data_IF_777788423533
#
_entry.id   IF_777788423533
#
_cell.length_a   1.000
_cell.length_b   1.000
_cell.length_c   1.000
_cell.angle_alpha   90.00
_cell.angle_beta   90.00
_cell.angle_gamma   90.00
#
_symmetry.space_group_name_H-M   'P 1'
#
loop_
_entity.id
_entity.type
_entity.pdbx_description
1 polymer ?
#
# COMPACT_ATOMS: atom_id res chain seq x y z
N UNK A 1 -1.12 17.91 16.26
CA UNK A 1 -1.81 17.06 15.04
C UNK A 1 -2.76 16.86 15.74
N UNK A 2 -3.84 16.79 14.65
CA UNK A 2 -5.20 16.10 15.03
C UNK A 2 -5.35 14.86 15.31
N UNK A 3 -6.19 14.19 15.67
CA UNK A 3 -6.33 12.95 15.45
C UNK A 3 -6.46 11.97 14.40
N UNK A 4 -6.55 12.38 13.16
CA UNK A 4 -6.43 12.35 11.80
C UNK A 4 -5.59 12.34 10.98
N UNK A 5 -4.59 13.07 11.30
CA UNK A 5 -3.57 13.75 10.48
C UNK A 5 -2.51 12.69 10.00
N UNK A 6 -2.20 12.27 9.09
CA UNK A 6 -1.27 11.24 8.90
C UNK A 6 0.45 11.95 8.54
N UNK A 7 0.94 11.63 9.69
CA UNK A 7 2.45 12.02 9.48
C UNK A 7 2.98 11.72 7.94
N UNK A 8 2.72 10.90 6.99
CA UNK A 8 3.02 10.46 5.76
C UNK A 8 2.47 11.30 4.64
N UNK A 9 1.20 12.50 4.87
CA UNK A 9 0.81 13.44 3.93
C UNK A 9 2.06 14.60 3.71
N UNK A 10 2.69 14.84 4.93
CA UNK A 10 3.64 16.00 4.90
C UNK A 10 4.47 15.37 4.80
N UNK A 11 5.42 13.78 4.13
CA UNK A 11 6.41 13.12 3.13
C UNK A 11 5.92 13.51 1.68
N UNK A 12 4.41 12.93 1.49
CA UNK A 12 4.20 12.81 0.23
C UNK A 12 4.20 14.02 -0.48
N UNK A 13 3.69 15.31 0.19
CA UNK A 13 3.58 16.67 -0.12
C UNK A 13 5.03 16.92 -0.61
N UNK A 14 6.30 16.76 0.59
CA UNK A 14 7.64 17.14 -0.18
C UNK A 14 8.00 16.33 -1.40
N UNK A 15 7.80 15.34 -1.32
CA UNK A 15 7.93 14.48 -2.49
C UNK A 15 7.68 14.61 -3.89
N UNK A 16 6.53 14.70 -3.36
CA UNK A 16 5.52 14.80 -4.84
C UNK A 16 6.11 13.77 -6.39
N UNK A 17 6.12 14.11 -7.40
CA UNK A 17 6.44 13.55 -8.98
C UNK A 17 8.09 12.23 -8.37
N UNK A 18 8.96 13.38 -7.58
CA UNK A 18 10.51 12.89 -6.84
C UNK A 18 10.26 11.39 -6.56
N UNK A 19 8.87 11.07 -5.34
CA UNK A 19 8.74 9.75 -5.04
C UNK A 19 8.78 8.36 -6.60
N UNK A 20 8.52 8.46 -7.34
CA UNK A 20 8.93 7.66 -8.65
C UNK A 20 9.88 7.47 -9.04
N UNK A 21 10.74 8.03 -8.58
CA UNK A 21 12.67 8.27 -8.87
C UNK A 21 13.57 7.56 -8.21
N UNK A 22 12.66 7.17 -6.74
CA UNK A 22 13.00 5.91 -6.04
C UNK A 22 13.35 4.63 -6.72
N UNK A 23 14.29 3.67 -5.78
CA UNK A 23 14.62 2.52 -6.21
C UNK A 23 13.56 1.53 -6.22
N UNK A 24 13.22 1.44 -5.22
CA UNK A 24 11.51 0.92 -4.67
C UNK A 24 10.45 0.91 -5.94
N UNK A 25 10.59 1.82 -6.60
CA UNK A 25 9.62 1.93 -7.72
C UNK A 25 9.98 1.15 -9.10
N UNK A 26 11.23 0.68 -9.01
CA UNK A 26 11.48 0.35 -10.32
C UNK A 26 11.14 -1.41 -10.97
N UNK A 27 10.53 -1.87 -9.67
CA UNK A 27 10.12 -3.10 -9.96
C UNK A 27 8.56 -3.33 -10.40
N UNK A 28 7.85 -2.32 -10.39
CA UNK A 28 5.95 -2.22 -10.96
C UNK A 28 6.04 -2.94 -11.94
N UNK A 29 6.04 -3.45 -12.77
CA UNK A 29 5.68 -3.99 -14.03
C UNK A 29 5.96 -5.39 -13.56
N UNK A 30 7.09 -6.31 -12.80
CA UNK A 30 7.59 -7.57 -12.13
C UNK A 30 6.65 -8.16 -10.99
N UNK A 31 6.05 -6.96 -10.35
CA UNK A 31 4.96 -6.86 -8.85
C UNK A 31 3.77 -7.03 -9.52
N UNK A 32 3.31 -6.21 -10.70
CA UNK A 32 1.84 -6.27 -11.16
C UNK A 32 2.08 -7.99 -11.72
N UNK A 33 2.88 -8.30 -12.41
CA UNK A 33 3.00 -9.84 -13.29
C UNK A 33 3.03 -10.66 -12.25
N UNK A 34 3.26 -10.94 -10.71
CA UNK A 34 3.11 -11.67 -9.65
C UNK A 34 1.86 -11.60 -9.19
N UNK A 35 1.19 -10.45 -9.29
CA UNK A 35 -0.11 -10.00 -8.42
C UNK A 35 -1.13 -10.71 -9.44
N UNK A 36 -0.69 -10.64 -10.66
CA UNK A 36 -1.65 -11.36 -11.87
C UNK A 36 -1.82 -12.55 -12.13
N UNK A 37 -0.71 -13.21 -11.85
CA UNK A 37 -0.09 -14.77 -12.03
C UNK A 37 -0.90 -15.30 -10.72
N UNK A 38 -0.48 -14.84 -9.24
CA UNK A 38 -0.75 -15.45 -8.35
C UNK A 38 -2.82 -15.33 -8.27
N UNK A 39 -3.30 -14.30 -8.34
CA UNK A 39 -4.59 -14.00 -8.55
C UNK A 39 -5.52 -14.85 -9.16
N UNK A 40 -4.82 -15.25 -10.45
CA UNK A 40 -5.50 -15.62 -12.27
C UNK A 40 -6.41 -14.50 -12.48
N UNK A 41 -6.59 -13.11 -12.11
CA UNK A 41 -7.48 -11.95 -12.42
C UNK A 41 -6.99 -12.14 -14.04
N UNK A 42 -8.26 -11.67 -14.49
CA UNK A 42 -8.89 -12.16 -16.29
C UNK A 42 -8.92 -9.85 -16.56
N UNK A 43 -8.44 -9.95 -17.68
CA UNK A 43 -8.93 -8.58 -18.53
C UNK A 43 -10.21 -7.94 -18.22
N UNK A 44 -10.61 -6.98 -17.53
CA UNK A 44 -11.83 -6.37 -16.79
C UNK A 44 -12.19 -6.78 -15.84
N UNK A 45 -10.91 -7.35 -14.20
CA UNK A 45 -11.31 -7.67 -13.31
C UNK A 45 -11.27 -6.06 -12.74
N UNK A 46 -12.14 -6.41 -11.56
CA UNK A 46 -12.11 -4.85 -10.58
C UNK A 46 -11.13 -5.26 -9.51
N UNK A 47 -10.47 -4.01 -9.59
CA UNK A 47 -9.15 -3.87 -8.43
C UNK A 47 -9.19 -2.58 -7.42
N UNK A 48 -8.99 -3.16 -6.08
CA UNK A 48 -8.88 -2.01 -5.23
C UNK A 48 -7.43 -1.70 -4.76
N UNK A 49 -6.68 -0.33 -4.61
CA UNK A 49 -5.27 -0.51 -5.07
C UNK A 49 -5.41 0.62 -3.50
N UNK A 50 -5.16 0.20 -2.37
CA UNK A 50 -4.72 0.67 -1.07
C UNK A 50 -4.27 1.28 -0.58
N UNK A 51 -3.79 2.78 -0.44
CA UNK A 51 -2.58 3.15 -0.33
C UNK A 51 -1.95 3.54 -1.82
N UNK A 52 -2.32 3.91 -2.64
CA UNK A 52 -2.30 3.83 -4.04
C UNK A 52 -0.85 4.62 -4.34
N UNK A 53 -0.68 5.83 -3.63
CA UNK A 53 0.72 6.50 -3.67
C UNK A 53 0.29 7.15 -4.87
N UNK A 54 1.15 7.81 -5.65
CA UNK A 54 1.29 8.57 -7.04
C UNK A 54 0.46 7.29 -8.35
N UNK A 55 0.29 5.68 -8.13
CA UNK A 55 -0.72 5.60 -9.15
C UNK A 55 -0.14 4.06 -9.38
N UNK A 56 1.60 4.06 -9.46
CA UNK A 56 2.38 2.90 -9.47
C UNK A 56 1.38 1.73 -10.19
N UNK A 57 1.24 1.18 -9.23
CA UNK A 57 0.80 -0.30 -9.38
C UNK A 57 -1.05 -0.18 -10.10
N UNK A 58 -1.76 0.56 -9.83
CA UNK A 58 -2.89 0.85 -10.03
C UNK A 58 -2.73 1.17 -11.96
N UNK A 59 -2.12 2.40 -12.11
CA UNK A 59 -1.82 2.31 -13.97
C UNK A 59 -1.54 1.30 -14.39
N UNK A 60 -0.12 0.61 -14.16
CA UNK A 60 0.31 -0.52 -14.81
C UNK A 60 -0.43 -1.88 -14.93
N UNK A 61 -2.00 -1.76 -13.47
CA UNK A 61 -2.45 -2.72 -13.84
C UNK A 61 -3.93 -2.65 -14.92
N UNK A 62 -4.33 -1.15 -15.00
CA UNK A 62 -4.81 -0.41 -15.76
C UNK A 62 -4.01 -0.42 -17.49
N UNK A 63 -3.10 -0.45 -17.38
CA UNK A 63 -2.47 -0.91 -19.38
C UNK A 63 -2.89 -2.35 -19.07
N UNK A 64 -2.91 -3.26 -18.15
CA UNK A 64 -3.26 -4.77 -18.21
C UNK A 64 -4.32 -5.05 -18.82
N UNK A 65 -5.44 -4.02 -18.36
CA UNK A 65 -6.26 -3.91 -19.04
C UNK A 65 -7.92 -3.86 -17.81
N UNK A 66 -6.97 -4.15 -16.80
CA UNK A 66 -7.95 -4.11 -15.18
C UNK A 66 -8.73 -2.89 -15.44
N UNK A 67 -9.58 -3.20 -14.15
CA UNK A 67 -10.36 -1.48 -14.23
C UNK A 67 -9.93 -1.62 -12.21
N UNK A 68 -9.29 -0.14 -12.31
CA UNK A 68 -8.76 0.13 -11.03
C UNK A 68 -9.25 1.09 -10.45
N UNK A 69 -9.62 1.09 -8.91
CA UNK A 69 -9.96 2.21 -8.13
C UNK A 69 -8.84 2.24 -7.17
N UNK A 70 -7.81 3.50 -7.23
CA UNK A 70 -7.03 3.32 -6.33
C UNK A 70 -7.47 4.76 -5.20
N UNK A 71 -6.77 4.50 -3.86
CA UNK A 71 -6.80 5.35 -3.01
C UNK A 71 -5.82 5.59 -2.46
N UNK A 72 -5.72 6.86 -1.71
CA UNK A 72 -4.59 7.73 -0.82
C UNK A 72 -5.21 8.48 0.39
N UNK A 73 -4.56 9.09 0.97
CA UNK A 73 -4.64 9.88 1.69
C UNK A 73 -4.08 11.22 1.10
N UNK A 74 -2.91 10.95 0.61
CA UNK A 74 -2.27 11.96 0.32
C UNK A 74 -2.71 12.73 -0.92
N UNK A 75 -3.54 14.03 -1.16
CA UNK A 75 -4.30 14.78 -2.60
C UNK A 75 -2.99 14.73 -3.23
N UNK A 76 -2.21 15.30 -2.77
CA UNK A 76 -0.62 15.23 -4.09
C UNK A 76 -0.41 14.25 -4.65
N UNK A 77 -0.66 12.68 -3.98
CA UNK A 77 -0.32 11.45 -5.14
C UNK A 77 -1.53 11.54 -5.84
N UNK A 78 -2.91 11.57 -5.34
CA UNK A 78 -4.05 11.41 -5.98
C UNK A 78 -3.89 12.42 -7.28
N UNK A 79 -3.40 13.55 -7.18
CA UNK A 79 -3.52 14.76 -8.49
C UNK A 79 -2.74 13.87 -9.65
N UNK A 80 -1.09 13.40 -9.11
CA UNK A 80 -0.05 13.29 -10.07
C UNK A 80 -1.02 11.39 -10.70
N UNK A 81 -1.70 10.73 -9.58
CA UNK A 81 -1.82 9.36 -10.65
C UNK A 81 -3.41 9.89 -11.07
N UNK A 82 -4.20 10.66 -11.54
CA UNK A 82 -4.94 11.31 -12.02
C UNK A 82 -4.23 11.93 -13.47
N UNK A 83 -3.11 12.66 -13.17
CA UNK A 83 -2.63 13.50 -13.99
C UNK A 83 -1.64 12.49 -15.09
N UNK A 84 -1.50 11.34 -14.23
CA UNK A 84 -0.94 10.31 -15.41
C UNK A 84 -1.59 9.42 -16.20
N UNK A 85 -2.38 8.78 -15.64
CA UNK A 85 -3.80 8.34 -16.15
C UNK A 85 -4.58 8.91 -17.24
N UNK A 86 -4.90 10.69 -17.02
CA UNK A 86 -5.36 10.61 -18.10
C UNK A 86 -4.37 11.22 -19.27
N UNK A 87 -2.70 11.26 -18.68
CA UNK A 87 -1.96 11.69 -20.37
C UNK A 87 -2.01 10.26 -21.00
N UNK A 88 -2.10 9.12 -20.43
CA UNK A 88 -2.08 7.75 -21.02
C UNK A 88 -3.49 7.25 -21.27
N UNK A 89 -4.37 8.10 -21.16
CA UNK A 89 -6.13 7.68 -21.61
C UNK A 89 -6.74 6.71 -21.23
N UNK A 90 -5.91 6.32 -19.63
CA UNK A 90 -6.39 4.96 -19.14
C UNK A 90 -7.72 5.27 -18.36
N UNK A 91 -9.05 5.38 -19.27
CA UNK A 91 -10.18 5.13 -18.81
C UNK A 91 -10.95 4.26 -17.76
N UNK A 92 -9.76 3.33 -17.63
CA UNK A 92 -10.08 2.20 -16.29
C UNK A 92 -9.57 2.02 -15.02
N UNK A 93 -8.87 3.69 -15.13
CA UNK A 93 -8.18 3.62 -13.50
C UNK A 93 -8.88 4.99 -13.23
N UNK A 94 -9.44 4.95 -11.92
CA UNK A 94 -10.14 5.90 -10.87
C UNK A 94 -9.70 5.96 -10.09
N UNK A 95 -9.27 6.90 -9.43
CA UNK A 95 -8.45 7.47 -7.85
C UNK A 95 -9.02 8.66 -7.01
N UNK A 96 -9.29 8.24 -6.02
CA UNK A 96 -9.70 9.07 -4.37
C UNK A 96 -9.00 9.22 -4.02
N UNK A 97 -9.38 10.36 -3.51
CA UNK A 97 -8.36 10.90 -2.06
C UNK A 97 -9.47 10.16 -0.78
N UNK A 98 -8.91 9.50 -0.19
CA UNK A 98 -9.81 8.58 0.65
C UNK A 98 -8.41 8.10 1.71
N UNK A 99 -8.74 8.42 3.39
CA UNK A 99 -8.12 7.51 4.72
C UNK A 99 -8.42 5.89 4.33
N UNK A 100 -7.70 5.05 4.53
CA UNK A 100 -7.44 3.90 4.35
C UNK A 100 -8.62 3.19 5.55
N UNK A 101 -8.44 4.04 6.91
CA UNK A 101 -9.75 3.97 8.33
C UNK A 101 -10.73 4.18 8.14
N UNK A 102 -11.06 4.98 6.92
CA UNK A 102 -12.30 4.98 6.75
C UNK A 102 -13.01 4.89 5.49
N UNK A 103 -12.17 3.30 5.13
CA UNK A 103 -12.95 2.86 3.52
C UNK A 103 -14.04 2.10 4.45
N UNK A 104 -13.82 1.66 5.76
CA UNK A 104 -14.72 0.27 6.03
C UNK A 104 -16.24 1.54 6.46
N UNK A 105 -16.15 2.44 6.17
CA UNK A 105 -17.45 3.14 6.38
C UNK A 105 -17.40 4.06 4.51
N UNK A 106 -16.94 3.48 3.53
CA UNK A 106 -17.04 4.06 2.39
C UNK A 106 -18.50 3.30 1.61
N UNK A 107 -19.20 3.16 1.71
CA UNK A 107 -19.96 2.51 1.50
C UNK A 107 -20.34 2.26 -0.39
N UNK A 108 -19.86 3.29 -1.13
CA UNK A 108 -19.56 3.28 -2.75
C UNK A 108 -19.14 1.93 -3.09
N UNK A 109 -17.58 2.26 -2.31
CA UNK A 109 -16.70 0.85 -2.44
C UNK A 109 -17.02 -0.84 -2.30
N UNK A 110 -17.72 -0.96 -1.26
CA UNK A 110 -18.70 -1.77 -0.31
C UNK A 110 -18.43 -2.92 -1.47
N UNK A 111 -17.65 -4.62 -1.25
CA UNK A 111 -18.45 -5.75 -2.29
C UNK A 111 -18.49 -5.60 -3.53
N UNK A 112 -17.37 -4.55 -3.98
CA UNK A 112 -17.64 -3.80 -5.20
C UNK A 112 -16.47 -5.08 -6.24
N UNK A 113 -15.06 -5.13 -5.54
CA UNK A 113 -13.66 -5.43 -5.89
C UNK A 113 -13.88 -6.88 -5.79
N UNK A 114 -13.02 -7.60 -6.87
CA UNK A 114 -12.62 -8.83 -6.79
C UNK A 114 -11.41 -8.97 -6.57
N UNK A 115 -10.46 -8.33 -6.47
CA UNK A 115 -9.03 -8.09 -6.10
C UNK A 115 -8.80 -7.02 -4.97
N UNK A 116 -7.78 -7.11 -4.02
CA UNK A 116 -7.72 -5.61 -3.14
C UNK A 116 -5.90 -5.63 -3.41
N UNK A 117 -5.21 -4.95 -4.10
CA UNK A 117 -3.46 -4.92 -3.21
C UNK A 117 -3.59 -3.57 -2.57
N UNK A 118 -2.37 -3.96 -1.35
CA UNK A 118 -1.87 -3.02 -0.22
C UNK A 118 -0.54 -3.20 -0.27
N UNK A 119 0.20 -2.28 -1.23
CA UNK A 119 1.67 -2.93 -1.28
C UNK A 119 2.64 -1.71 -1.28
N UNK A 120 3.82 -2.54 -0.46
CA UNK A 120 4.64 -1.28 -0.40
C UNK A 120 4.67 -0.03 0.53
N UNK A 121 3.86 -0.44 1.47
CA UNK A 121 3.35 0.13 2.88
C UNK A 121 2.69 1.59 2.06
N UNK A 122 1.85 0.79 1.61
CA UNK A 122 0.74 1.67 0.98
C UNK A 122 0.08 1.95 1.77
N UNK A 123 -0.67 1.66 2.83
CA UNK A 123 -1.61 1.74 4.46
C UNK A 123 -1.23 0.87 5.65
N UNK A 124 -1.39 -0.57 5.05
CA UNK A 124 -0.82 -1.37 6.55
C UNK A 124 0.39 -1.48 6.94
N UNK A 125 0.69 -1.27 8.19
CA UNK A 125 2.20 -1.11 9.09
C UNK A 125 2.58 0.57 8.91
N UNK A 126 1.69 1.65 8.48
CA UNK A 126 1.66 2.61 8.24
C UNK A 126 1.08 3.72 9.76
N UNK A 127 0.69 2.73 10.45
CA UNK A 127 -0.70 3.43 11.38
C UNK A 127 0.26 3.96 12.73
N UNK A 128 1.54 3.26 13.26
CA UNK A 128 1.62 3.25 14.55
C UNK A 128 0.90 2.59 15.31
N UNK A 129 -0.21 1.97 15.12
CA UNK A 129 -1.27 1.38 16.17
C UNK A 129 -2.05 0.08 15.19
N UNK A 130 -2.03 -0.48 16.54
CA UNK A 130 -2.72 -2.20 15.67
C UNK A 130 -3.86 -2.09 15.86
N UNK A 131 -4.65 -1.24 15.95
CA UNK A 131 -6.08 -1.26 15.84
C UNK A 131 -6.17 -0.68 14.85
N UNK A 132 -5.79 0.67 14.38
CA UNK A 132 -5.74 1.26 12.78
C UNK A 132 -5.28 0.30 11.84
N UNK A 133 -4.49 -0.61 11.91
CA UNK A 133 -4.01 -1.98 10.88
C UNK A 133 -5.30 -2.46 10.91
N UNK A 134 -6.13 -2.81 11.49
CA UNK A 134 -7.00 -4.21 11.81
C UNK A 134 -8.45 -3.21 10.79
N UNK A 135 -8.10 -1.87 11.45
CA UNK A 135 -9.51 -1.21 10.74
C UNK A 135 -9.39 -1.11 9.40
N UNK A 136 -8.00 -0.80 8.80
CA UNK A 136 -7.47 -0.93 7.13
C UNK A 136 -7.90 -2.68 6.57
N UNK A 137 -7.32 -3.30 7.21
CA UNK A 137 -8.04 -5.10 7.14
C UNK A 137 -9.21 -5.09 6.71
N UNK A 138 -9.55 -5.11 8.00
CA UNK A 138 -11.54 -4.87 7.71
C UNK A 138 -12.62 -4.25 6.91
N UNK A 139 -12.02 -2.74 6.48
CA UNK A 139 -11.90 -2.20 5.13
C UNK A 139 -11.89 -2.62 4.28
N UNK A 140 -10.87 -3.44 3.70
CA UNK A 140 -10.37 -3.85 2.45
C UNK A 140 -11.34 -4.98 2.40
N UNK A 141 -11.93 -6.00 3.67
CA UNK A 141 -12.13 -7.19 3.53
C UNK A 141 -13.82 -6.68 3.38
N UNK A 142 -14.02 -5.61 3.39
CA UNK A 142 -15.55 -5.17 3.43
C UNK A 142 -15.72 -4.71 1.71
N UNK A 143 -14.74 -4.15 1.45
CA UNK A 143 -14.34 -3.81 -0.27
C UNK A 143 -14.71 -4.95 -1.39
N UNK A 144 -14.01 -5.64 -0.84
CA UNK A 144 -14.07 -6.89 -1.46
C UNK A 144 -15.26 -7.70 -1.79
N UNK A 145 -15.64 -8.56 -2.90
CA UNK A 145 -16.63 -9.73 -3.10
C UNK A 145 -16.59 -10.55 -2.40
N UNK A 146 -17.51 -11.38 -1.89
CA UNK A 146 -17.60 -12.71 -0.74
C UNK A 146 -15.72 -13.74 -1.06
N UNK A 147 -15.40 -13.99 -2.43
CA UNK A 147 -14.34 -15.00 -3.08
C UNK A 147 -13.40 -13.95 -3.56
N UNK A 148 -13.20 -12.58 -2.99
CA UNK A 148 -12.02 -11.67 -3.33
C UNK A 148 -10.82 -11.66 -2.57
N UNK A 149 -10.08 -11.21 -3.20
CA UNK A 149 -8.57 -12.14 -3.29
C UNK A 149 -7.60 -10.65 -2.43
N UNK A 150 -6.85 -10.36 -1.71
CA UNK A 150 -5.84 -9.62 -0.60
C UNK A 150 -4.68 -9.65 -1.03
N UNK A 151 -4.00 -9.20 -1.93
CA UNK A 151 -2.48 -9.09 -1.99
C UNK A 151 -1.98 -8.14 -1.22
N UNK A 152 -1.12 -8.23 -0.32
CA UNK A 152 -0.43 -7.50 0.82
C UNK A 152 1.34 -7.20 1.17
N UNK A 153 1.93 -6.67 1.14
CA UNK A 153 3.15 -7.02 1.55
C UNK A 153 3.17 -6.14 3.02
N UNK A 154 4.06 -6.65 3.94
CA UNK A 154 4.11 -6.27 5.49
C UNK A 154 5.90 -6.33 5.53
N UNK A 155 6.42 -5.32 6.66
CA UNK A 155 7.64 -5.93 7.08
C UNK A 155 7.22 -6.64 7.71
N UNK A 156 8.86 -7.38 8.21
CA UNK A 156 8.80 -8.75 8.79
C UNK A 156 9.70 -7.66 10.18
N UNK A 157 9.24 -8.10 11.07
CA UNK A 157 9.44 -7.61 12.39
C UNK A 157 11.02 -8.45 12.56
N UNK A 158 11.63 -9.98 12.32
CA UNK A 158 12.83 -10.07 12.25
C UNK A 158 13.79 -9.85 11.55
N UNK A 159 13.05 -9.48 10.09
CA UNK A 159 14.07 -8.83 9.18
C UNK A 159 14.64 -7.52 9.75
N UNK A 160 13.99 -6.32 10.30
CA UNK A 160 14.45 -5.39 10.67
C UNK A 160 14.91 -5.29 11.73
N UNK A 161 14.82 -6.29 12.47
CA UNK A 161 15.74 -6.15 13.59
C UNK A 161 17.02 -7.05 13.72
N UNK A 162 17.24 -7.30 12.63
CA UNK A 162 18.48 -8.44 11.57
C UNK A 162 19.05 -7.09 10.98
N UNK A 163 18.26 -6.68 10.44
CA UNK A 163 19.32 -5.82 9.07
C UNK A 163 18.75 -4.38 9.17
N UNK A 164 18.41 -4.05 9.83
CA UNK A 164 17.96 -1.98 10.11
C UNK A 164 19.12 -1.89 11.19
N UNK A 165 20.46 -2.12 11.57
CA UNK A 165 20.95 -1.41 12.47
C UNK A 165 20.62 -0.59 13.16
N UNK A 166 20.30 1.23 12.20
CA UNK A 166 20.42 2.54 11.71
C UNK A 166 18.94 2.45 12.14
N UNK A 167 17.76 1.63 12.41
CA UNK A 167 16.52 2.37 13.06
C UNK A 167 16.44 1.83 14.43
N UNK A 168 15.44 2.40 15.40
CA UNK A 168 15.60 2.19 16.45
C UNK A 168 13.99 1.20 16.40
N UNK A 169 13.50 0.03 16.94
CA UNK A 169 12.82 -0.91 17.14
C UNK A 169 12.31 -1.04 18.29
N UNK A 170 10.90 -0.84 18.44
CA UNK A 170 10.26 -0.80 19.46
C UNK A 170 9.82 -2.42 19.68
N UNK A 171 9.94 -3.62 20.76
CA UNK A 171 9.75 -4.51 20.55
C UNK A 171 8.03 -4.53 21.47
N UNK A 172 8.10 -3.50 22.25
CA UNK A 172 6.52 -3.50 22.78
C UNK A 172 5.68 -3.43 21.61
N UNK A 173 5.82 -2.24 20.74
CA UNK A 173 4.57 -2.17 19.41
C UNK A 173 5.21 -2.72 18.37
N UNK A 174 5.77 -3.63 18.48
CA UNK A 174 6.66 -3.79 16.70
C UNK A 174 7.18 -2.83 15.77
N UNK A 175 7.30 -1.33 16.06
CA UNK A 175 7.54 -0.48 15.40
C UNK A 175 8.75 -0.09 14.94
N UNK A 176 9.13 -0.06 13.90
CA UNK A 176 10.46 0.36 13.39
C UNK A 176 10.88 2.02 12.99
N UNK A 177 11.59 2.59 14.35
CA UNK A 177 11.60 4.50 13.61
C UNK A 177 12.68 4.43 13.07
N UNK A 178 13.21 4.94 12.02
CA UNK A 178 14.20 5.71 11.09
C UNK A 178 14.32 7.08 10.85
N UNK A 179 14.88 7.90 10.90
CA UNK A 179 14.98 8.95 10.43
C UNK A 179 16.20 9.14 9.18
N UNK A 180 15.55 10.05 7.97
CA UNK A 180 16.05 9.81 6.91
C UNK A 180 15.78 11.11 6.30
N UNK A 181 16.96 10.81 4.89
CA UNK A 181 16.88 12.67 4.28
C UNK A 181 15.67 12.37 3.16
N UNK A 182 14.44 12.91 2.50
CA UNK A 182 14.19 12.92 1.14
C UNK A 182 14.73 14.12 0.76
N UNK A 183 14.11 14.05 -1.11
CA UNK A 183 14.18 15.09 -1.49
C UNK A 183 13.04 15.22 -2.39
N UNK A 184 12.83 16.55 -2.98
CA UNK A 184 11.51 16.88 -3.72
C UNK A 184 12.37 16.68 -5.39
N UNK A 185 11.68 17.35 -6.40
CA UNK A 185 11.62 17.26 -7.73
C UNK A 185 12.88 17.98 -7.58
N UNK A 186 13.29 19.31 -7.16
CA UNK A 186 14.01 20.50 -6.88
C UNK A 186 15.62 19.90 -6.19
N UNK A 187 15.44 18.97 -5.72
CA UNK A 187 16.88 18.54 -4.68
C UNK A 187 16.73 18.74 -3.62
N UNK A 188 15.81 19.54 -3.12
CA UNK A 188 15.69 20.08 -2.13
C UNK A 188 15.20 18.66 -0.74
N UNK A 189 16.47 18.87 0.25
CA UNK A 189 16.41 17.87 1.43
C UNK A 189 15.40 18.25 2.81
N UNK A 190 14.95 17.16 2.90
CA UNK A 190 13.88 17.28 4.17
C UNK A 190 14.54 16.25 5.15
N UNK A 191 14.86 16.46 6.05
CA UNK A 191 14.82 15.25 7.12
C UNK A 191 13.62 15.23 7.89
N UNK A 192 13.48 13.84 7.82
CA UNK A 192 11.64 13.12 8.51
C UNK A 192 12.12 11.99 9.18
N UNK A 193 10.85 11.85 9.58
CA UNK A 193 10.96 10.63 10.50
C UNK A 193 10.22 9.41 9.91
N UNK A 194 10.42 8.26 10.09
CA UNK A 194 9.84 7.08 9.52
C UNK A 194 9.65 6.46 10.34
N UNK A 195 8.21 5.76 10.32
CA UNK A 195 7.61 4.65 10.81
C UNK A 195 6.76 4.01 9.88
N UNK A 196 7.62 2.15 10.92
CA UNK A 196 6.85 1.53 10.26
C UNK A 196 6.30 -0.08 11.29
N UNK A 197 5.37 -0.22 11.23
CA UNK A 197 4.69 -1.84 11.89
C UNK A 197 5.09 -2.95 11.36
N UNK A 198 6.24 -3.43 12.06
CA UNK A 198 6.38 -4.52 11.71
C UNK A 198 5.92 -5.60 12.19
N UNK A 199 5.58 -6.84 11.69
CA UNK A 199 4.68 -8.28 11.62
C UNK A 199 5.62 -9.38 11.57
N UNK A 200 5.75 -10.53 12.44
CA UNK A 200 6.36 -11.41 12.02
C UNK A 200 4.92 -12.39 11.70
N UNK A 201 5.23 -13.73 10.49
CA UNK A 201 4.20 -14.10 10.10
C UNK A 201 3.44 -15.06 10.90
N UNK A 202 3.79 -14.80 11.88
CA UNK A 202 2.66 -15.81 13.12
C UNK A 202 1.63 -14.51 13.69
N UNK A 203 2.05 -13.59 13.89
CA UNK A 203 0.88 -12.15 13.96
C UNK A 203 0.08 -11.58 12.85
N UNK A 204 0.86 -11.90 11.78
CA UNK A 204 -0.06 -11.48 10.32
C UNK A 204 -0.96 -12.73 10.61
N UNK A 205 -1.02 -14.09 10.12
CA UNK A 205 -1.91 -14.73 10.88
C UNK A 205 -2.94 -14.41 11.38
N UNK A 206 -2.97 -14.51 12.93
CA UNK A 206 -4.13 -13.78 13.74
C UNK A 206 -4.03 -12.33 13.45
N UNK A 207 -3.90 -11.41 13.15
CA UNK A 207 -4.47 -10.09 12.34
C UNK A 207 -5.39 -10.00 11.62
N UNK A 208 -4.97 -10.96 10.36
CA UNK A 208 -5.97 -11.41 8.97
C UNK A 208 -7.13 -12.46 9.19
N UNK A 209 -6.83 -13.16 10.55
CA UNK A 209 -8.55 -13.97 10.81
C UNK A 209 -8.89 -13.34 11.59
N UNK A 210 -8.58 -12.38 12.71
CA UNK A 210 -9.36 -11.56 13.18
C UNK A 210 -10.37 -10.43 11.80
N UNK A 211 -9.38 -9.71 10.88
CA UNK A 211 -10.22 -9.06 10.08
C UNK A 211 -11.20 -10.17 8.93
N UNK A 212 -11.15 -11.30 9.19
CA UNK A 212 -11.89 -12.67 8.39
C UNK A 212 -11.69 -12.53 6.92
N UNK A 213 -10.13 -12.80 7.09
CA UNK A 213 -9.19 -13.24 6.04
C UNK A 213 -9.01 -14.40 6.32
N UNK A 214 -8.86 -15.60 5.73
CA UNK A 214 -7.98 -16.63 5.58
C UNK A 214 -6.99 -17.38 4.75
N UNK A 215 -5.37 -17.13 4.92
CA UNK A 215 -4.25 -16.90 4.56
C UNK A 215 -4.42 -18.26 3.33
N UNK A 216 -3.93 -17.43 2.18
CA UNK A 216 -3.65 -18.59 1.37
C UNK A 216 -2.04 -19.39 1.04
N UNK A 217 -1.60 -17.49 0.96
CA UNK A 217 0.33 -17.71 1.12
C UNK A 217 0.60 -16.94 2.06
N UNK A 218 1.61 -16.97 2.70
CA UNK A 218 2.39 -16.33 3.12
C UNK A 218 4.43 -16.66 2.36
N UNK A 219 4.97 -15.56 1.96
CA UNK A 219 6.07 -15.47 1.34
C UNK A 219 6.90 -14.60 1.72
N UNK A 220 8.04 -14.99 1.63
CA UNK A 220 9.14 -13.86 1.84
C UNK A 220 9.63 -13.22 0.27
N UNK A 221 9.48 -11.84 0.10
CA UNK A 221 10.17 -11.05 -0.94
C UNK A 221 11.07 -10.14 -0.73
N UNK A 222 11.36 -10.41 -1.82
CA UNK A 222 13.00 -9.65 -2.24
C UNK A 222 12.94 -8.66 -3.41
N UNK A 223 12.67 -7.39 -3.15
CA UNK A 223 12.89 -6.24 -4.08
C UNK A 223 13.43 -7.63 -5.75
N UNK A 224 12.44 -7.43 -6.51
CA UNK A 224 12.82 -8.00 -7.67
C UNK A 224 12.95 -9.67 -8.02
N UNK A 225 12.94 -10.29 -7.19
CA UNK A 225 12.72 -11.58 -6.85
C UNK A 225 11.18 -12.13 -6.10
N UNK A 226 11.11 -12.71 -6.67
CA UNK A 226 9.20 -12.98 -6.48
C UNK A 226 9.41 -14.63 -6.81
N UNK A 227 9.73 -14.98 -5.50
CA UNK A 227 9.68 -16.66 -5.59
C UNK A 227 9.17 -16.97 -4.54
N UNK A 228 8.49 -17.98 -4.42
CA UNK A 228 7.75 -18.76 -3.72
C UNK A 228 8.35 -19.53 -2.48
#
# INVERSE_FOLDING_TARGET
>A
MSDRDHWFEDLASHMKDAYLRYSFTKGTSQEVDFILATTGAKVGSLFIDVGCGPGRHSLELARRGMCVTGIDVSQDFIDIAQRNSAAESLVNAEFLRLDARDLINHAPLHAKFDFAICLCQGAFGLMIDDQHDVEILAGIRRSLKDNGVLVLSAFNAYFSVKHHADAEFDALSGVSHETTDIRNELGEVKNVDLWTGCYTPRELRLVFNLAGFDILNISSVEPGQYSN
#
